data_IF_359467493303
#
_entry.id   IF_359467493303
#
_cell.length_a   1.000
_cell.length_b   1.000
_cell.length_c   1.000
_cell.angle_alpha   90.00
_cell.angle_beta   90.00
_cell.angle_gamma   90.00
#
_symmetry.space_group_name_H-M   'P 1'
#
loop_
_entity.id
_entity.type
_entity.pdbx_description
1 polymer ?
#
# COMPACT_ATOMS: atom_id res chain seq x y z
N UNK A 1 -15.58 -32.14 -37.19
CA UNK A 1 -14.76 -32.24 -36.63
C UNK A 1 -13.80 -30.92 -37.31
N UNK A 2 -14.02 -29.42 -36.89
CA UNK A 2 -13.25 -28.11 -37.45
C UNK A 2 -12.15 -27.82 -36.46
N UNK A 3 -10.65 -27.58 -36.85
CA UNK A 3 -9.78 -27.17 -36.35
C UNK A 3 -9.41 -26.01 -36.06
N UNK A 4 -9.74 -25.17 -34.52
CA UNK A 4 -9.45 -23.36 -34.68
C UNK A 4 -7.85 -23.74 -33.70
N UNK A 5 -7.01 -23.25 -34.60
CA UNK A 5 -5.96 -22.62 -34.62
C UNK A 5 -6.02 -21.03 -33.67
N UNK A 6 -5.78 -20.81 -32.52
CA UNK A 6 -5.58 -19.60 -32.06
C UNK A 6 -4.13 -19.32 -31.91
N UNK A 7 -3.87 -18.15 -32.72
CA UNK A 7 -2.63 -17.75 -32.64
C UNK A 7 -2.18 -16.76 -31.41
N UNK A 8 -1.27 -17.00 -30.74
CA UNK A 8 -0.05 -16.02 -29.85
C UNK A 8 -0.63 -14.61 -30.26
N UNK A 9 -0.35 -13.70 -28.70
CA UNK A 9 0.01 -12.06 -29.34
C UNK A 9 0.99 -11.76 -29.07
N UNK A 10 1.62 -10.71 -29.73
CA UNK A 10 3.31 -10.01 -30.19
C UNK A 10 3.32 -9.49 -28.69
N UNK A 11 4.84 -9.08 -28.28
CA UNK A 11 5.56 -8.64 -27.21
C UNK A 11 6.77 -7.66 -28.82
N UNK A 12 7.05 -6.41 -28.47
CA UNK A 12 6.90 -5.91 -27.36
C UNK A 12 6.68 -4.29 -27.91
N UNK A 13 6.75 -3.05 -27.49
CA UNK A 13 7.12 -1.98 -27.65
C UNK A 13 7.56 -1.39 -26.64
N UNK A 14 8.96 -0.60 -26.54
CA UNK A 14 9.82 0.46 -25.78
C UNK A 14 9.20 1.54 -25.61
N UNK A 15 8.94 2.44 -24.66
CA UNK A 15 9.10 3.41 -25.08
C UNK A 15 9.48 4.44 -23.85
N UNK A 16 10.88 5.05 -24.36
CA UNK A 16 11.86 5.32 -23.37
C UNK A 16 11.18 6.87 -23.01
N UNK A 17 11.17 7.28 -21.81
CA UNK A 17 11.73 8.69 -21.44
C UNK A 17 12.33 9.27 -20.52
N UNK A 18 13.38 9.94 -21.14
CA UNK A 18 14.61 10.29 -20.61
C UNK A 18 13.98 11.41 -20.26
N UNK A 19 14.21 12.03 -18.82
CA UNK A 19 13.86 13.09 -17.97
C UNK A 19 15.57 13.27 -17.41
N UNK A 20 15.75 14.03 -18.26
CA UNK A 20 17.45 15.14 -17.95
C UNK A 20 17.08 16.02 -16.66
N UNK A 21 18.87 16.26 -15.93
CA UNK A 21 18.98 17.20 -14.92
C UNK A 21 18.34 18.43 -14.89
N UNK A 22 17.92 18.80 -14.05
CA UNK A 22 18.25 20.39 -13.51
C UNK A 22 18.70 20.62 -12.29
N UNK A 23 19.81 20.65 -11.92
CA UNK A 23 20.48 20.90 -10.16
C UNK A 23 19.77 22.49 -10.46
N UNK A 24 19.21 22.38 -9.14
CA UNK A 24 19.14 24.68 -8.38
C UNK A 24 20.22 24.31 -7.17
N UNK A 25 21.51 24.62 -6.86
CA UNK A 25 22.15 24.80 -6.13
C UNK A 25 21.84 26.57 -6.14
N UNK A 26 21.70 26.73 -4.51
CA UNK A 26 21.89 27.82 -4.03
C UNK A 26 22.74 28.18 -3.05
N UNK A 27 23.85 28.70 -3.77
CA UNK A 27 24.69 29.51 -2.87
C UNK A 27 24.69 30.38 -2.03
N UNK A 28 24.97 30.82 -0.87
CA UNK A 28 25.22 31.62 0.08
C UNK A 28 25.89 32.36 0.02
N UNK A 29 25.04 34.21 0.08
CA UNK A 29 26.09 35.04 0.69
C UNK A 29 25.18 36.19 1.89
N UNK A 30 25.75 36.28 3.17
CA UNK A 30 25.32 37.26 3.88
C UNK A 30 24.31 38.50 3.86
N UNK A 31 23.50 38.31 4.99
CA UNK A 31 23.52 39.91 5.59
C UNK A 31 23.02 39.88 7.11
N UNK A 32 23.77 40.89 8.01
CA UNK A 32 24.10 40.71 9.62
C UNK A 32 22.59 41.32 10.12
N UNK A 33 22.46 41.01 11.51
CA UNK A 33 21.87 42.08 12.41
C UNK A 33 20.31 41.47 12.42
N UNK A 34 19.95 42.04 13.66
CA UNK A 34 19.95 42.61 14.88
C UNK A 34 19.62 41.51 15.77
N UNK A 35 20.10 40.73 17.38
CA UNK A 35 19.81 40.56 18.32
C UNK A 35 18.45 41.49 18.62
N UNK A 36 17.24 40.35 18.97
CA UNK A 36 15.91 40.79 19.93
C UNK A 36 15.18 39.80 20.91
N UNK A 37 15.99 40.78 21.95
CA UNK A 37 15.59 39.70 23.34
C UNK A 37 14.25 38.38 23.24
N UNK A 38 14.80 37.38 24.09
CA UNK A 38 13.53 36.45 24.32
C UNK A 38 12.67 36.76 25.19
N UNK A 39 11.44 36.97 24.33
CA UNK A 39 10.04 37.17 24.96
C UNK A 39 9.64 35.83 25.30
N UNK A 40 9.69 35.92 26.77
CA UNK A 40 8.51 34.57 27.45
C UNK A 40 7.62 34.58 26.61
N UNK A 41 7.08 33.76 25.68
CA UNK A 41 5.92 33.40 25.43
C UNK A 41 5.74 31.84 25.74
N UNK A 42 5.02 31.95 26.56
CA UNK A 42 4.26 30.64 26.97
C UNK A 42 3.68 29.94 25.97
N UNK A 43 4.38 29.59 25.02
CA UNK A 43 4.09 28.60 24.07
C UNK A 43 3.95 27.35 24.77
N UNK A 44 2.87 26.97 25.22
CA UNK A 44 2.47 25.67 25.20
C UNK A 44 2.55 24.76 23.89
N UNK A 45 3.34 24.66 23.27
CA UNK A 45 3.00 24.09 22.10
C UNK A 45 3.99 22.60 22.53
N UNK A 46 3.05 22.22 22.90
CA UNK A 46 3.45 20.87 24.17
C UNK A 46 3.96 19.82 23.36
N UNK A 47 5.57 19.44 23.14
CA UNK A 47 5.87 18.19 23.46
C UNK A 47 5.42 17.60 22.33
N UNK A 48 5.58 17.41 21.07
CA UNK A 48 5.34 15.98 20.11
C UNK A 48 5.31 14.89 20.86
N UNK A 49 4.67 14.24 21.81
CA UNK A 49 4.88 13.22 22.27
C UNK A 49 4.57 11.88 21.55
N UNK A 50 5.60 11.54 20.97
CA UNK A 50 5.76 10.35 19.80
C UNK A 50 5.58 9.00 20.38
N UNK A 51 5.00 9.03 21.69
CA UNK A 51 4.66 8.11 23.13
C UNK A 51 3.41 7.52 22.51
N UNK A 52 1.79 8.59 21.72
CA UNK A 52 0.70 7.76 21.46
C UNK A 52 1.09 7.28 19.61
N UNK A 53 1.44 6.87 18.87
CA UNK A 53 2.26 7.12 17.98
C UNK A 53 0.83 5.28 17.43
N UNK A 54 1.56 4.38 18.81
CA UNK A 54 1.44 3.16 18.53
C UNK A 54 -0.35 2.75 18.72
N UNK A 55 -0.95 3.44 19.72
CA UNK A 55 -2.45 3.41 19.61
C UNK A 55 -3.25 3.80 18.93
N UNK A 56 -3.01 4.82 18.53
CA UNK A 56 -3.87 4.95 17.04
C UNK A 56 -3.50 3.97 15.34
N UNK A 57 -1.83 3.60 15.40
CA UNK A 57 -2.04 2.81 14.53
C UNK A 57 -2.28 1.57 14.51
N UNK A 58 -3.23 0.81 15.76
CA UNK A 58 -3.97 -0.30 15.55
C UNK A 58 -5.56 0.36 15.47
N UNK A 59 -5.94 1.28 15.39
CA UNK A 59 -7.04 1.59 16.18
C UNK A 59 -7.69 1.43 14.40
N UNK A 60 -7.18 2.68 13.63
CA UNK A 60 -7.54 2.42 11.76
C UNK A 60 -7.53 0.42 11.38
N UNK A 61 -6.91 -0.32 11.67
CA UNK A 61 -6.16 -1.43 11.09
C UNK A 61 -7.49 -2.33 12.00
N UNK A 62 -7.40 -1.80 13.19
CA UNK A 62 -8.75 -2.48 13.69
C UNK A 62 -10.31 -2.96 13.36
N UNK A 63 -10.37 -1.25 12.85
CA UNK A 63 -11.65 -0.92 12.09
C UNK A 63 -11.65 -1.44 10.60
N UNK A 64 -10.39 -1.46 10.05
CA UNK A 64 -10.37 -1.85 8.74
C UNK A 64 -9.88 -3.36 8.18
N UNK A 65 -9.54 -4.60 8.73
CA UNK A 65 -8.85 -5.60 8.91
C UNK A 65 -8.15 -6.26 7.38
N UNK A 66 -9.57 -6.76 6.76
CA UNK A 66 -9.85 -6.89 5.54
C UNK A 66 -8.84 -6.44 4.59
N UNK A 67 -9.04 -4.19 4.38
CA UNK A 67 -8.35 -3.45 3.97
C UNK A 67 -6.30 -3.87 4.06
N UNK A 68 -6.12 -4.08 5.31
CA UNK A 68 -5.15 -4.39 6.22
C UNK A 68 -4.70 -5.62 5.52
N UNK A 69 -4.97 -6.86 5.51
CA UNK A 69 -4.48 -7.71 4.92
C UNK A 69 -4.49 -7.91 3.57
N UNK A 70 -5.33 -7.34 2.24
CA UNK A 70 -4.93 -6.87 1.43
C UNK A 70 -3.57 -6.53 1.03
N UNK A 71 -3.47 -5.12 1.61
CA UNK A 71 -2.03 -4.46 1.71
C UNK A 71 -0.89 -4.58 1.70
N UNK A 72 -1.21 -5.61 3.41
CA UNK A 72 0.05 -6.46 3.48
C UNK A 72 0.86 -7.88 2.42
N UNK A 73 -0.63 -8.12 1.65
CA UNK A 73 0.25 -8.77 0.26
C UNK A 73 0.94 -8.03 -0.65
N UNK A 74 0.16 -6.70 -0.54
CA UNK A 74 1.05 -5.80 -1.84
C UNK A 74 2.35 -5.19 -0.97
N UNK A 75 2.42 -4.81 0.24
CA UNK A 75 3.33 -4.33 0.90
C UNK A 75 4.52 -5.41 1.08
N UNK A 76 5.16 -6.65 0.97
CA UNK A 76 5.69 -7.78 1.07
C UNK A 76 6.12 -7.89 -0.38
N UNK A 77 5.62 -7.35 -1.63
CA UNK A 77 5.78 -7.38 -3.35
C UNK A 77 6.91 -6.09 -3.61
N UNK A 78 6.24 -5.62 -2.73
CA UNK A 78 6.99 -3.41 -3.15
C UNK A 78 7.74 -3.13 -2.21
N UNK A 79 8.00 -3.50 -0.77
CA UNK A 79 9.06 -3.52 -0.29
C UNK A 79 8.62 -2.11 0.87
N UNK A 80 7.38 -2.02 0.51
CA UNK A 80 6.91 -0.65 1.50
C UNK A 80 6.56 -0.76 2.53
N UNK A 81 6.70 0.37 3.19
CA UNK A 81 6.65 0.35 4.89
C UNK A 81 5.42 0.14 5.46
N UNK A 82 4.73 -0.66 6.54
CA UNK A 82 3.47 -0.67 7.19
C UNK A 82 3.26 0.85 7.62
N UNK A 83 4.33 1.42 8.03
CA UNK A 83 3.97 3.10 8.20
C UNK A 83 3.48 4.07 7.23
N UNK A 84 4.52 4.27 5.82
CA UNK A 84 3.58 4.55 4.85
C UNK A 84 2.52 3.75 4.15
N UNK A 85 2.31 2.69 4.23
CA UNK A 85 0.45 2.36 3.88
C UNK A 85 -0.32 2.89 4.80
N UNK A 86 -0.20 2.78 5.93
CA UNK A 86 -0.98 3.36 6.84
C UNK A 86 -1.19 4.77 7.16
N UNK A 87 -0.16 5.39 6.93
CA UNK A 87 -0.72 6.62 6.40
C UNK A 87 -1.11 7.60 5.62
N UNK A 88 -1.01 6.63 3.99
CA UNK A 88 -1.93 7.20 3.02
C UNK A 88 -3.50 6.11 3.47
N UNK A 89 -3.40 5.39 4.06
CA UNK A 89 -4.79 4.91 4.26
C UNK A 89 -5.43 5.61 5.31
N UNK A 90 -4.86 6.30 5.91
CA UNK A 90 -5.64 7.40 6.52
C UNK A 90 -6.14 8.13 5.86
N UNK A 91 -5.17 8.77 4.70
CA UNK A 91 -5.35 10.19 3.65
C UNK A 91 -6.83 9.72 2.91
N UNK A 92 -7.08 8.08 2.45
CA UNK A 92 -8.11 8.51 2.29
C UNK A 92 -9.84 8.37 2.46
N UNK A 93 -9.79 8.58 3.98
CA UNK A 93 -10.56 8.68 4.69
C UNK A 93 -11.63 7.44 4.85
N UNK A 94 -12.76 7.69 6.16
CA UNK A 94 -13.12 6.66 6.36
C UNK A 94 -13.99 6.18 5.73
N UNK A 95 -15.45 6.76 4.77
CA UNK A 95 -16.16 6.39 3.90
C UNK A 95 -15.30 5.22 2.97
N UNK A 96 -14.08 6.04 2.43
CA UNK A 96 -13.67 4.85 1.33
C UNK A 96 -13.11 3.87 1.87
N UNK A 97 -11.92 3.73 3.30
CA UNK A 97 -11.74 2.74 3.92
C UNK A 97 -12.54 1.81 3.98
N UNK A 98 -13.83 2.00 5.07
CA UNK A 98 -15.00 1.19 4.59
C UNK A 98 -15.52 0.36 3.31
N UNK A 99 -15.68 1.43 2.25
CA UNK A 99 -15.83 0.72 1.10
C UNK A 99 -15.02 -0.45 0.50
N UNK A 100 -13.15 -0.35 0.64
CA UNK A 100 -12.65 -0.34 0.15
C UNK A 100 -12.52 -1.92 0.91
N UNK A 101 -12.41 -2.10 2.26
CA UNK A 101 -12.91 -3.21 3.18
C UNK A 101 -13.63 -4.63 2.94
N UNK A 102 -15.10 -3.59 2.62
CA UNK A 102 -16.31 -4.67 2.75
C UNK A 102 -15.71 -5.48 1.04
N UNK A 103 -15.13 -4.57 0.19
CA UNK A 103 -14.47 -5.28 -1.23
C UNK A 103 -13.98 -6.27 -1.06
N UNK A 104 -12.62 -5.78 -0.16
CA UNK A 104 -11.39 -6.91 0.23
C UNK A 104 -11.98 -8.17 0.50
N UNK A 105 -13.01 -8.15 1.53
CA UNK A 105 -13.62 -9.28 2.32
C UNK A 105 -14.49 -9.93 1.41
N UNK A 106 -15.11 -9.64 0.24
CA UNK A 106 -15.72 -10.11 -1.27
C UNK A 106 -14.85 -10.68 -1.78
N UNK A 107 -13.83 -10.48 -1.83
CA UNK A 107 -12.56 -10.72 -2.82
C UNK A 107 -11.60 -11.59 -1.91
N UNK A 108 -11.80 -11.89 -0.33
CA UNK A 108 -11.21 -12.73 0.02
C UNK A 108 -11.83 -14.30 0.38
N UNK A 109 -13.39 -13.74 0.06
CA UNK A 109 -14.13 -14.98 0.58
C UNK A 109 -14.26 -15.68 -1.07
N UNK A 110 -14.25 -14.98 -2.40
CA UNK A 110 -13.76 -15.77 -3.65
C UNK A 110 -12.56 -16.00 -3.74
N UNK A 111 -11.48 -15.85 -3.28
CA UNK A 111 -10.25 -16.43 -3.01
C UNK A 111 -10.11 -17.59 -2.29
N UNK A 112 -10.77 -17.74 -1.43
CA UNK A 112 -11.00 -19.39 -0.63
C UNK A 112 -11.64 -20.00 -1.19
N UNK A 113 -12.75 -19.52 -2.26
CA UNK A 113 -13.83 -20.83 -2.52
C UNK A 113 -13.00 -21.07 -4.12
N UNK A 114 -12.29 -20.65 -4.60
CA UNK A 114 -11.75 -20.81 -5.69
C UNK A 114 -10.37 -21.44 -5.42
N UNK A 115 -9.41 -21.42 -3.99
CA UNK A 115 -8.62 -21.95 -3.27
C UNK A 115 -8.90 -23.94 -3.48
N UNK A 116 -10.52 -23.70 -2.35
CA UNK A 116 -11.21 -25.27 -2.29
C UNK A 116 -11.31 -25.92 -3.50
N UNK A 117 -11.66 -25.17 -4.62
CA UNK A 117 -12.02 -25.71 -5.98
C UNK A 117 -10.89 -26.50 -6.61
N UNK A 118 -9.32 -25.57 -6.39
CA UNK A 118 -8.18 -25.89 -6.66
C UNK A 118 -7.87 -27.54 -6.46
N UNK A 119 -8.33 -27.32 -5.08
CA UNK A 119 -7.68 -28.70 -3.80
C UNK A 119 -8.46 -29.67 -4.51
N UNK A 120 -9.86 -29.57 -4.44
CA UNK A 120 -10.76 -30.66 -4.87
C UNK A 120 -10.34 -30.98 -6.22
N UNK A 121 -9.80 -30.05 -7.42
CA UNK A 121 -9.37 -30.54 -8.15
C UNK A 121 -8.42 -31.75 -8.46
N UNK A 122 -7.22 -30.62 -8.04
CA UNK A 122 -6.00 -31.65 -7.48
C UNK A 122 -5.98 -33.21 -6.74
N UNK A 123 -7.36 -33.11 -5.51
CA UNK A 123 -7.64 -34.25 -5.19
C UNK A 123 -8.15 -35.24 -5.92
N UNK A 124 -9.20 -35.22 -6.78
CA UNK A 124 -9.94 -35.66 -8.28
C UNK A 124 -9.10 -36.33 -9.26
N UNK A 125 -7.77 -35.72 -9.46
CA UNK A 125 -6.86 -35.96 -10.21
C UNK A 125 -5.74 -36.88 -9.61
N UNK A 126 -5.68 -36.76 -8.40
CA UNK A 126 -4.63 -37.91 -7.82
C UNK A 126 -4.95 -38.84 -7.59
N UNK A 127 -6.50 -38.92 -6.80
CA UNK A 127 -7.41 -40.04 -7.05
C UNK A 127 -7.58 -41.40 -8.30
N UNK A 128 -7.38 -39.86 -9.46
CA UNK A 128 -7.52 -41.37 -10.71
C UNK A 128 -6.02 -41.66 -11.18
N UNK A 129 -5.03 -41.06 -10.72
CA UNK A 129 -3.87 -41.34 -10.56
C UNK A 129 -3.38 -42.35 -10.27
N UNK A 130 -3.66 -43.05 -8.67
CA UNK A 130 -3.49 -43.55 -7.92
C UNK A 130 -4.31 -44.91 -7.83
N UNK A 131 -5.73 -45.04 -8.45
CA UNK A 131 -6.62 -45.81 -9.01
C UNK A 131 -6.08 -46.80 -10.35
#
# INVERSE_FOLDING_TARGET
MVPVTINSPPKPESSEEELSDSQVSNSSEDDDSMEDEPSDSENNNGVVTETEANGIKDEFWARYPSLKMFLSKEMVKEFISEEYILEKGKLIGDNKAKELNEKCEVLFIKEIEHLINKYRFMADVLELLFL
#
